data_IF_388718327082
#
_entry.id   IF_388718327082
#
_cell.length_a   1.000
_cell.length_b   1.000
_cell.length_c   1.000
_cell.angle_alpha   90.00
_cell.angle_beta   90.00
_cell.angle_gamma   90.00
#
_symmetry.space_group_name_H-M   'P 1'
#
loop_
_entity.id
_entity.type
_entity.pdbx_description
1 polymer ?
#
# COMPACT_ATOMS: atom_id res chain seq x y z
N UNK A 1 18.07 -3.45 -8.86
CA UNK A 1 17.27 -2.82 -9.15
C UNK A 1 16.08 -2.69 -8.37
N UNK A 2 15.51 -3.68 -7.96
CA UNK A 2 14.40 -3.79 -6.85
C UNK A 2 14.57 -4.26 -5.46
N UNK A 3 15.83 -4.57 -5.04
CA UNK A 3 16.57 -4.44 -4.16
C UNK A 3 17.38 -3.24 -3.67
N UNK A 4 17.34 -2.05 -5.02
CA UNK A 4 17.88 -0.74 -4.45
C UNK A 4 16.35 -0.01 -4.48
N UNK A 5 15.11 -0.30 -4.82
CA UNK A 5 14.04 0.61 -4.74
C UNK A 5 13.75 0.26 -3.05
N UNK A 6 13.58 -1.34 -2.50
CA UNK A 6 13.44 -1.32 -1.85
C UNK A 6 14.27 -0.67 -0.54
N UNK A 7 15.70 -0.60 -0.74
CA UNK A 7 16.45 -0.11 0.27
C UNK A 7 16.20 1.31 0.16
N UNK A 8 16.21 2.21 -0.58
CA UNK A 8 15.58 3.54 -0.97
C UNK A 8 14.25 3.87 -0.14
N UNK A 9 13.24 2.77 0.04
CA UNK A 9 12.13 2.80 1.16
C UNK A 9 12.04 2.75 1.73
N UNK A 10 13.44 2.05 2.54
CA UNK A 10 13.35 2.02 4.02
C UNK A 10 14.24 2.96 4.47
N UNK A 11 14.90 4.21 3.79
CA UNK A 11 15.90 4.92 4.65
C UNK A 11 15.26 5.78 5.76
N UNK A 12 16.05 6.40 5.86
CA UNK A 12 15.68 7.07 7.05
C UNK A 12 15.75 9.08 6.31
N UNK A 13 16.57 9.16 5.50
CA UNK A 13 16.70 10.49 4.81
C UNK A 13 15.69 9.99 4.05
N UNK A 14 14.34 11.09 3.90
CA UNK A 14 13.03 11.21 3.60
C UNK A 14 13.09 11.63 1.93
N UNK A 15 13.94 12.50 1.58
CA UNK A 15 14.03 12.72 0.05
C UNK A 15 14.46 11.23 -0.58
N UNK A 16 15.14 10.32 -0.41
CA UNK A 16 15.46 9.01 -0.92
C UNK A 16 14.56 7.74 -0.97
N UNK A 17 13.98 8.47 0.48
CA UNK A 17 12.31 7.59 0.50
C UNK A 17 11.29 7.74 -0.37
N UNK A 18 11.09 9.44 -0.51
CA UNK A 18 10.62 9.68 -1.40
C UNK A 18 10.82 9.54 -2.71
N UNK A 19 11.65 9.78 -3.64
CA UNK A 19 12.22 9.58 -4.89
C UNK A 19 12.39 7.72 -4.90
N UNK A 20 12.02 6.76 -4.23
CA UNK A 20 11.87 5.75 -4.20
C UNK A 20 10.33 5.37 -4.27
N UNK A 21 9.76 6.12 -3.66
CA UNK A 21 7.99 5.80 -3.59
C UNK A 21 7.54 6.47 -4.93
N UNK A 22 8.27 7.65 -5.23
CA UNK A 22 7.48 7.97 -7.03
C UNK A 22 7.97 7.12 -7.65
N UNK A 23 9.46 6.79 -7.75
CA UNK A 23 9.72 5.38 -8.44
C UNK A 23 8.81 4.31 -8.58
N UNK A 24 8.30 4.08 -7.52
CA UNK A 24 7.09 2.96 -7.10
C UNK A 24 5.60 2.69 -7.82
N UNK A 25 5.62 3.93 -7.58
CA UNK A 25 4.27 4.66 -7.79
C UNK A 25 4.12 4.63 -9.57
N UNK A 26 5.28 4.87 -10.15
CA UNK A 26 5.12 4.99 -11.58
C UNK A 26 5.12 4.03 -12.33
N UNK A 27 6.30 2.47 -11.75
CA UNK A 27 6.34 1.26 -12.08
C UNK A 27 4.80 0.51 -11.72
N UNK A 28 3.85 0.66 -10.50
CA UNK A 28 2.79 -0.07 -10.48
C UNK A 28 0.98 0.57 -11.02
N UNK A 29 1.69 1.85 -11.51
CA UNK A 29 0.77 2.66 -12.89
C UNK A 29 1.32 1.65 -13.96
N UNK A 30 2.47 1.65 -13.92
CA UNK A 30 2.44 1.54 -15.52
C UNK A 30 2.09 0.05 -15.49
N UNK A 31 2.24 -1.00 -14.90
CA UNK A 31 1.73 -2.09 -14.56
C UNK A 31 0.73 -2.83 -14.68
N UNK A 32 -0.61 -1.61 -13.93
CA UNK A 32 -1.54 -1.75 -14.08
C UNK A 32 -2.20 -1.22 -15.74
N UNK A 33 -1.57 -0.35 -16.05
CA UNK A 33 -1.80 -0.17 -17.59
C UNK A 33 -1.64 -1.16 -18.66
N UNK A 34 -0.45 -2.19 -18.53
CA UNK A 34 -0.04 -2.82 -19.33
C UNK A 34 -1.03 -4.00 -19.20
N UNK A 35 -1.35 -4.48 -17.90
CA UNK A 35 -2.42 -5.81 -17.19
C UNK A 35 -3.65 -5.18 -18.01
N UNK A 36 -4.36 -4.00 -18.23
CA UNK A 36 -5.29 -3.57 -18.94
C UNK A 36 -5.87 -3.88 -20.23
N UNK A 37 -4.26 -3.44 -20.41
CA UNK A 37 -3.98 -3.72 -22.09
C UNK A 37 -3.72 -5.59 -22.69
N UNK A 38 -3.84 -6.53 -21.27
CA UNK A 38 -3.68 -8.37 -21.77
C UNK A 38 -2.13 -8.39 -22.09
N UNK A 39 -0.78 -7.90 -21.31
CA UNK A 39 0.20 -8.08 -21.24
C UNK A 39 0.52 -8.39 -19.78
N UNK A 40 0.60 -10.22 -19.68
CA UNK A 40 0.96 -11.21 -18.35
C UNK A 40 2.10 -11.23 -17.98
N UNK A 41 3.00 -10.56 -18.59
CA UNK A 41 4.62 -10.40 -18.65
C UNK A 41 4.58 -8.83 -17.97
N UNK A 42 5.28 -8.81 -16.99
CA UNK A 42 5.85 -7.27 -16.67
C UNK A 42 6.13 -7.29 -14.54
N UNK A 43 6.10 -6.11 -14.15
CA UNK A 43 6.75 -5.98 -12.48
C UNK A 43 5.74 -7.29 -11.74
N UNK A 44 4.46 -7.52 -11.99
CA UNK A 44 3.89 -8.57 -11.23
C UNK A 44 4.62 -9.56 -11.49
N UNK A 45 5.07 -10.47 -12.71
CA UNK A 45 5.80 -11.73 -12.93
C UNK A 45 7.06 -11.58 -12.11
N UNK A 46 7.27 -10.96 -11.67
CA UNK A 46 8.91 -11.12 -10.62
C UNK A 46 8.27 -11.65 -9.32
N UNK A 47 8.94 -12.48 -8.83
CA UNK A 47 8.71 -13.37 -7.57
C UNK A 47 10.13 -12.57 -6.39
N UNK A 48 9.86 -12.18 -5.26
CA UNK A 48 11.20 -11.89 -4.31
C UNK A 48 11.08 -12.40 -3.08
N UNK A 49 11.96 -13.83 -3.08
CA UNK A 49 11.79 -14.55 -1.44
C UNK A 49 10.09 -15.95 -1.90
N UNK A 50 9.89 -15.93 -3.17
CA UNK A 50 8.75 -16.53 -3.00
C UNK A 50 7.30 -15.57 -2.96
N UNK A 51 7.34 -14.51 -2.87
CA UNK A 51 6.00 -13.08 -2.90
C UNK A 51 6.64 -12.58 -3.95
N UNK A 52 5.70 -12.57 -4.84
CA UNK A 52 4.93 -11.37 -6.16
C UNK A 52 5.44 -9.99 -5.94
N UNK A 53 6.24 -9.36 -6.24
CA UNK A 53 7.09 -8.19 -6.53
C UNK A 53 6.11 -7.13 -5.03
N UNK A 54 4.77 -7.12 -6.66
CA UNK A 54 3.38 -5.98 -6.31
C UNK A 54 3.34 -6.25 -4.09
N UNK A 55 3.08 -7.55 -3.71
CA UNK A 55 2.68 -7.75 -2.49
C UNK A 55 4.05 -7.39 -1.60
N UNK A 56 5.20 -7.82 -2.32
CA UNK A 56 6.34 -7.33 -1.40
C UNK A 56 6.59 -5.88 -0.91
N UNK A 57 6.35 -4.80 -2.15
CA UNK A 57 6.16 -3.49 -2.19
C UNK A 57 5.14 -3.25 -0.90
N UNK A 58 4.05 -3.51 -1.34
CA UNK A 58 2.79 -3.43 -0.67
C UNK A 58 3.10 -3.72 0.95
N UNK A 59 3.25 -4.34 1.17
CA UNK A 59 3.55 -5.05 2.54
C UNK A 59 4.70 -3.92 2.79
N UNK A 60 5.81 -3.76 2.41
CA UNK A 60 6.79 -2.88 2.80
C UNK A 60 6.87 -1.48 2.93
N UNK A 61 5.33 -0.92 1.80
CA UNK A 61 4.82 0.46 2.02
C UNK A 61 3.78 1.05 3.38
N UNK A 62 3.20 -0.60 3.40
CA UNK A 62 2.00 -0.26 4.59
C UNK A 62 2.52 -0.71 5.78
N UNK A 63 3.62 -1.55 6.19
CA UNK A 63 4.20 -1.38 7.33
C UNK A 63 4.73 -0.31 7.44
N UNK A 64 5.82 0.25 6.90
CA UNK A 64 6.29 1.94 7.19
C UNK A 64 5.07 2.47 7.66
N UNK A 65 3.82 3.15 6.90
CA UNK A 65 3.30 3.67 7.56
C UNK A 65 2.63 3.61 8.74
N UNK A 66 2.45 2.09 8.90
CA UNK A 66 1.70 1.73 10.19
C UNK A 66 2.53 1.94 11.11
N UNK A 67 3.96 1.44 10.94
CA UNK A 67 4.81 1.36 12.34
C UNK A 67 6.00 2.50 12.24
N UNK A 68 6.35 3.00 11.50
CA UNK A 68 7.43 4.18 11.35
C UNK A 68 6.90 5.67 11.66
N UNK A 69 7.31 6.50 12.20
CA UNK A 69 7.17 7.96 12.83
C UNK A 69 7.39 8.68 10.82
N UNK A 70 6.48 8.44 10.02
CA UNK A 70 6.39 8.62 8.83
C UNK A 70 5.81 9.85 8.53
N UNK A 71 6.66 11.09 7.58
CA UNK A 71 5.56 12.36 8.03
C UNK A 71 4.28 12.50 6.99
N UNK A 72 3.62 13.30 7.26
CA UNK A 72 2.03 13.26 6.50
C UNK A 72 2.30 13.28 4.72
N UNK A 73 3.26 14.07 4.19
CA UNK A 73 3.87 14.22 3.49
C UNK A 73 4.07 12.77 2.72
N UNK A 74 4.20 12.34 3.25
CA UNK A 74 5.12 10.38 2.91
C UNK A 74 4.02 9.45 2.74
N UNK A 75 2.81 10.11 3.22
CA UNK A 75 1.62 8.95 3.32
C UNK A 75 0.34 9.51 1.89
N UNK A 76 1.01 10.88 1.85
CA UNK A 76 0.51 11.23 0.06
C UNK A 76 1.05 10.92 -0.64
N UNK A 77 2.45 10.06 -0.36
CA UNK A 77 2.91 9.92 -2.01
C UNK A 77 2.79 8.42 -2.06
N UNK A 78 2.69 8.11 -1.09
CA UNK A 78 2.39 6.41 -0.62
C UNK A 78 0.92 6.32 -0.75
N UNK A 79 -0.01 7.15 -1.29
CA UNK A 79 -1.10 6.59 -2.03
C UNK A 79 -1.01 6.72 -3.01
N UNK A 80 -0.23 7.07 -3.93
CA UNK A 80 0.00 7.33 -5.23
C UNK A 80 0.79 6.15 -6.00
N UNK A 81 1.26 5.38 -4.87
CA UNK A 81 2.04 3.52 -5.35
C UNK A 81 1.47 2.78 -5.05
N UNK A 82 0.34 2.95 -3.55
CA UNK A 82 -0.50 1.29 -3.18
C UNK A 82 -1.68 1.77 -3.48
N UNK A 83 -2.62 2.67 -4.21
CA UNK A 83 -3.63 2.19 -5.09
C UNK A 83 -3.77 1.03 -6.11
N UNK A 84 -2.70 1.80 -6.83
CA UNK A 84 -2.17 1.16 -8.24
C UNK A 84 -1.73 -0.40 -7.87
N UNK A 85 -1.20 -0.74 -6.67
CA UNK A 85 -0.32 -1.88 -6.31
C UNK A 85 -1.64 -3.05 -5.77
N UNK A 86 -2.32 -2.50 -5.05
CA UNK A 86 -3.82 -3.04 -4.52
C UNK A 86 -4.64 -3.44 -5.83
N UNK A 87 -4.98 -2.94 -6.73
CA UNK A 87 -5.72 -2.90 -7.35
C UNK A 87 -5.16 -3.91 -8.43
N UNK A 88 -3.68 -3.88 -8.50
CA UNK A 88 -3.23 -5.32 -9.46
C UNK A 88 -3.13 -6.49 -8.73
N UNK A 89 -3.21 -6.57 -7.25
CA UNK A 89 -3.59 -7.77 -6.71
C UNK A 89 -4.17 -7.61 -5.18
N UNK A 90 -5.38 -7.48 -5.68
CA UNK A 90 -6.64 -7.33 -4.79
C UNK A 90 -6.54 -8.28 -3.74
N UNK A 91 -6.22 -9.87 -4.31
CA UNK A 91 -6.11 -10.71 -3.28
C UNK A 91 -4.25 -10.95 -2.69
N UNK A 92 -3.54 -10.45 -2.82
CA UNK A 92 -2.53 -9.83 -1.88
C UNK A 92 -2.82 -9.30 -1.15
N UNK A 93 -3.06 -7.76 -1.11
CA UNK A 93 -3.82 -6.85 -0.38
C UNK A 93 -4.68 -8.08 0.80
N UNK A 94 -5.50 -8.38 0.28
CA UNK A 94 -6.59 -9.30 1.50
C UNK A 94 -6.14 -10.10 2.25
N UNK A 95 -4.48 -10.81 1.63
CA UNK A 95 -3.83 -11.64 2.32
C UNK A 95 -2.92 -11.07 3.49
N UNK A 96 -1.73 -9.52 2.81
CA UNK A 96 -1.59 -8.58 4.22
C UNK A 96 -2.54 -8.60 5.25
N UNK A 97 -3.84 -7.97 4.58
CA UNK A 97 -4.69 -7.41 5.80
C UNK A 97 -5.12 -8.67 6.74
N UNK A 98 -5.73 -10.03 6.32
CA UNK A 98 -5.40 -10.95 7.17
C UNK A 98 -4.13 -11.13 8.30
N UNK A 99 -2.91 -11.21 7.70
CA UNK A 99 -2.03 -11.25 8.53
C UNK A 99 -1.64 -10.04 9.32
N UNK A 100 -1.96 -8.90 9.30
CA UNK A 100 -2.21 -7.76 10.60
C UNK A 100 -3.33 -8.29 11.22
N UNK A 101 -4.38 -8.67 10.97
CA UNK A 101 -5.77 -8.70 11.72
C UNK A 101 -5.10 -10.08 13.09
N UNK A 102 -4.09 -11.19 12.06
CA UNK A 102 -4.06 -12.42 13.30
C UNK A 102 -2.60 -11.97 14.34
N UNK A 103 -2.71 -10.53 13.96
CA UNK A 103 -1.65 -9.89 14.80
C UNK A 103 -1.98 -9.39 16.00
N UNK A 104 -3.14 -8.68 15.72
CA UNK A 104 -3.92 -8.32 17.13
C UNK A 104 -4.70 -9.42 17.90
N UNK A 105 -4.40 -9.34 19.32
CA UNK A 105 -4.78 -9.72 20.07
C UNK A 105 -5.89 -9.29 21.07
N UNK A 106 -6.56 -8.16 20.41
CA UNK A 106 -7.80 -7.75 21.06
C UNK A 106 -8.99 -7.62 20.33
N UNK A 107 -9.96 -8.40 20.27
CA UNK A 107 -10.86 -8.67 18.92
C UNK A 107 -11.73 -7.16 18.90
N UNK A 108 -11.67 -6.21 19.89
CA UNK A 108 -11.92 -4.94 19.49
C UNK A 108 -11.09 -4.08 18.54
N UNK A 109 -9.88 -4.35 18.81
CA UNK A 109 -8.95 -3.69 17.76
C UNK A 109 -8.52 -4.20 16.95
N UNK A 110 -8.81 -5.76 16.35
CA UNK A 110 -9.08 -6.16 15.52
C UNK A 110 -10.31 -5.91 14.61
N UNK A 111 -11.21 -6.02 15.09
CA UNK A 111 -12.64 -5.86 14.46
C UNK A 111 -12.58 -4.39 13.81
N UNK A 112 -11.97 -3.23 14.82
CA UNK A 112 -11.57 -2.04 14.27
C UNK A 112 -10.50 -2.30 12.73
N UNK A 113 -9.94 -2.80 13.24
CA UNK A 113 -8.68 -2.73 11.74
C UNK A 113 -8.85 -3.31 10.51
N UNK A 114 -10.04 -4.57 11.28
CA UNK A 114 -10.57 -4.94 10.02
C UNK A 114 -11.56 -4.26 9.06
N UNK A 115 -12.61 -3.36 10.32
CA UNK A 115 -13.29 -2.55 9.00
C UNK A 115 -12.58 -1.23 8.08
N UNK A 116 -11.55 -1.07 9.41
CA UNK A 116 -10.27 0.08 8.30
C UNK A 116 -9.92 -0.21 7.31
N UNK A 117 -9.21 -1.42 7.26
CA UNK A 117 -8.80 -2.29 5.98
C UNK A 117 -9.65 -2.08 5.02
N UNK A 118 -10.88 -2.15 4.94
CA UNK A 118 -12.05 -2.89 3.67
C UNK A 118 -12.36 -1.12 3.80
N UNK A 119 -12.69 -0.26 4.60
CA UNK A 119 -12.74 1.06 4.31
C UNK A 119 -12.06 1.88 3.37
N UNK A 120 -10.44 1.56 3.38
CA UNK A 120 -9.30 2.15 3.06
C UNK A 120 -9.69 1.80 1.29
N UNK A 121 -10.71 0.90 0.58
CA UNK A 121 -10.91 0.66 -0.44
C UNK A 121 -11.88 0.80 -1.17
N UNK A 122 -13.64 1.24 -0.30
CA UNK A 122 -14.50 1.30 -0.48
C UNK A 122 -15.28 2.57 -0.03
N UNK A 123 -14.87 3.01 0.54
CA UNK A 123 -14.78 5.01 1.09
C UNK A 123 -14.87 5.54 0.28
N UNK A 124 -15.34 6.98 0.53
CA UNK A 124 -15.76 8.18 -0.69
C UNK A 124 -15.82 8.11 -1.68
N UNK A 125 -16.63 6.84 -2.38
CA UNK A 125 -16.46 6.40 -3.85
C UNK A 125 -15.84 6.00 -4.41
N UNK A 126 -14.09 5.30 -4.22
CA UNK A 126 -13.74 4.90 -4.89
C UNK A 126 -14.04 3.82 -5.73
N UNK A 127 -13.53 3.83 -6.93
CA UNK A 127 -13.71 2.71 -7.75
C UNK A 127 -12.65 1.70 -7.61
N UNK A 128 -12.84 0.40 -7.80
CA UNK A 128 -12.45 -0.71 -7.70
C UNK A 128 -11.57 -0.95 -9.18
N UNK A 129 -11.59 -0.59 -10.23
CA UNK A 129 -11.33 -0.89 -11.93
C UNK A 129 -10.13 0.59 -12.17
N UNK A 130 -9.98 1.95 -11.39
CA UNK A 130 -9.28 2.88 -12.00
C UNK A 130 -8.26 3.53 -10.88
N UNK A 131 -7.13 3.95 -11.68
CA UNK A 131 -5.80 4.56 -10.44
C UNK A 131 -5.83 6.40 -11.08
N UNK A 132 -6.69 6.43 -12.10
CA UNK A 132 -6.73 8.17 -12.32
C UNK A 132 -6.51 8.97 -11.05
N UNK A 133 -6.09 10.07 -11.13
CA UNK A 133 -5.92 11.47 -10.24
C UNK A 133 -7.34 11.57 -9.28
N UNK A 134 -8.20 10.97 -9.69
CA UNK A 134 -9.39 11.66 -9.14
C UNK A 134 -9.82 9.90 -7.80
N UNK A 135 -9.41 8.80 -8.48
CA UNK A 135 -9.45 7.60 -7.23
C UNK A 135 -8.41 7.53 -6.58
N UNK A 136 -7.00 8.45 -6.94
CA UNK A 136 -6.13 8.77 -6.12
C UNK A 136 -6.19 9.76 -4.91
N UNK A 137 -6.92 10.68 -5.33
CA UNK A 137 -7.27 11.82 -4.40
C UNK A 137 -8.44 11.13 -3.63
N UNK A 138 -9.24 10.23 -3.75
CA UNK A 138 -10.41 9.69 -2.83
C UNK A 138 -9.76 8.44 -2.03
N UNK A 139 -9.20 7.70 -2.50
CA UNK A 139 -7.83 7.15 -2.01
C UNK A 139 -7.01 7.51 -0.86
N UNK A 140 -6.38 8.83 -0.88
CA UNK A 140 -5.44 9.52 -0.10
C UNK A 140 -6.17 9.83 1.04
N UNK A 141 -7.76 10.55 1.16
CA UNK A 141 -8.33 10.64 2.05
C UNK A 141 -8.64 9.59 3.30
N UNK A 142 -8.91 8.35 2.28
CA UNK A 142 -9.32 6.99 2.90
C UNK A 142 -8.15 6.58 3.90
N UNK A 143 -6.78 6.44 3.16
CA UNK A 143 -5.64 6.72 3.88
C UNK A 143 -5.03 7.39 5.08
N UNK A 144 -5.46 8.80 5.39
CA UNK A 144 -5.58 9.58 6.30
C UNK A 144 -6.13 9.21 7.02
N UNK A 145 -7.51 8.66 6.74
CA UNK A 145 -8.73 8.28 7.94
C UNK A 145 -8.13 6.95 8.83
N UNK A 146 -7.87 5.85 7.25
CA UNK A 146 -7.51 5.00 7.89
C UNK A 146 -5.91 4.80 9.16
N UNK A 147 -5.43 5.66 8.93
CA UNK A 147 -4.14 5.98 9.63
C UNK A 147 -4.25 6.43 10.26
N UNK A 148 -4.76 7.83 11.24
CA UNK A 148 -5.19 7.98 12.08
C UNK A 148 -6.66 6.99 13.08
N UNK A 149 -6.83 6.05 12.26
CA UNK A 149 -7.84 5.47 13.26
C UNK A 149 -7.18 4.28 13.65
N UNK A 150 -5.73 4.02 13.05
CA UNK A 150 -4.98 2.52 13.20
C UNK A 150 -3.86 2.55 13.98
N UNK A 151 -3.32 3.45 13.79
CA UNK A 151 -1.96 4.06 14.35
C UNK A 151 -1.93 3.38 15.52
N UNK A 152 -2.89 4.22 16.28
CA UNK A 152 -2.81 4.44 18.25
C UNK A 152 -2.84 2.79 18.67
N UNK A 153 -3.24 1.91 18.32
CA UNK A 153 -3.68 0.68 18.55
C UNK A 153 -2.41 -0.10 18.14
N UNK A 154 -2.37 -0.18 16.68
CA UNK A 154 -1.41 -1.04 16.03
C UNK A 154 -0.03 -1.01 16.71
N UNK A 155 0.44 0.50 17.03
CA UNK A 155 1.73 0.57 17.59
C UNK A 155 2.35 0.05 19.10
N UNK A 156 0.58 0.43 19.88
CA UNK A 156 1.34 -0.37 21.09
C UNK A 156 0.98 -1.75 21.15
N UNK A 157 2.38 -2.10 21.03
CA UNK A 157 2.98 -3.71 21.49
C UNK A 157 3.89 -3.07 22.51
#
# INVERSE_FOLDING_TARGET
VMQTLEFGLLQAELHISFASLEALASLAKFHFSTKAGGAESGFGAVSINGKHLINHFLEVVLRRLLFEDSPRDFAETAAAALLPLILCDPTGYNTIGHSLLATQIDEVAKGRLGEALMMLMTANGLSSTSCDRVNVRRFKKNLHGFLANVRGFVRTK
#
